data_IF_126276218182
#
_entry.id   IF_126276218182
#
_cell.length_a   1.000
_cell.length_b   1.000
_cell.length_c   1.000
_cell.angle_alpha   90.00
_cell.angle_beta   90.00
_cell.angle_gamma   90.00
#
_symmetry.space_group_name_H-M   'P 1'
#
loop_
_entity.id
_entity.type
_entity.pdbx_description
1 polymer ?
#
# COMPACT_ATOMS: atom_id res chain seq x y z
N UNK A 1 33.00 40.72 95.22
CA UNK A 1 31.94 39.50 95.62
C UNK A 1 31.31 39.34 94.39
N UNK A 2 30.93 38.14 94.14
CA UNK A 2 29.84 37.64 92.86
C UNK A 2 29.23 38.19 92.00
N UNK A 3 29.73 37.16 90.64
CA UNK A 3 28.85 37.56 89.18
C UNK A 3 28.30 36.44 89.15
N UNK A 4 26.74 36.71 88.75
CA UNK A 4 26.21 35.76 88.46
C UNK A 4 26.17 35.80 86.68
N UNK A 5 26.89 34.57 86.07
CA UNK A 5 26.67 34.99 84.53
C UNK A 5 25.12 34.05 84.15
N UNK A 6 24.51 35.10 83.50
CA UNK A 6 23.39 34.46 82.92
C UNK A 6 23.82 33.77 81.53
N UNK A 7 23.74 32.31 81.68
CA UNK A 7 23.37 31.80 80.64
C UNK A 7 22.36 31.82 79.94
N UNK A 8 22.65 32.73 78.53
CA UNK A 8 21.44 32.84 77.43
C UNK A 8 21.40 31.38 76.86
N UNK A 9 20.52 30.79 76.98
CA UNK A 9 19.82 30.05 75.85
C UNK A 9 19.10 29.96 74.33
N UNK A 10 20.41 30.21 73.72
CA UNK A 10 19.96 30.22 72.10
C UNK A 10 19.34 29.08 71.74
N UNK A 11 17.86 29.49 71.73
CA UNK A 11 17.09 28.23 70.99
C UNK A 11 17.33 28.34 69.47
N UNK A 12 17.98 27.19 68.53
CA UNK A 12 17.93 26.69 67.86
C UNK A 12 16.70 26.34 67.46
N UNK A 13 15.41 27.06 66.52
CA UNK A 13 14.64 26.71 65.62
C UNK A 13 15.01 26.23 64.94
N UNK A 14 15.37 24.84 64.36
CA UNK A 14 16.31 24.43 62.88
C UNK A 14 14.82 24.56 62.32
N UNK A 15 14.82 25.14 61.56
CA UNK A 15 13.79 25.07 60.27
C UNK A 15 14.47 23.81 59.08
N UNK A 16 13.44 22.01 59.58
CA UNK A 16 13.88 21.52 59.12
C UNK A 16 13.09 22.02 57.70
N UNK A 17 13.53 22.54 56.63
CA UNK A 17 13.33 22.42 55.33
C UNK A 17 13.18 20.91 54.62
N UNK A 18 11.93 20.20 54.50
CA UNK A 18 11.32 19.48 53.65
C UNK A 18 11.43 19.59 52.60
N UNK A 19 13.04 19.50 51.86
CA UNK A 19 13.00 19.54 50.27
C UNK A 19 12.09 18.21 49.97
N UNK A 20 10.58 18.61 49.44
CA UNK A 20 10.09 17.63 48.97
C UNK A 20 10.95 17.20 47.69
N UNK A 21 11.95 16.02 47.43
CA UNK A 21 12.04 15.06 46.44
C UNK A 21 10.81 15.43 45.73
N UNK A 22 10.59 16.05 44.70
CA UNK A 22 9.27 15.45 43.85
C UNK A 22 10.11 13.92 42.87
N UNK A 23 9.66 13.31 43.31
CA UNK A 23 9.83 11.65 42.78
C UNK A 23 9.52 12.07 41.09
N UNK A 24 10.19 11.83 39.82
CA UNK A 24 9.63 12.28 38.52
C UNK A 24 8.51 11.50 38.38
N UNK A 25 7.71 11.80 38.06
CA UNK A 25 6.28 11.07 38.15
C UNK A 25 5.47 10.92 36.85
N UNK A 26 6.69 10.61 36.27
CA UNK A 26 6.78 10.17 34.91
C UNK A 26 6.65 9.12 34.06
N UNK A 27 5.65 8.59 33.26
CA UNK A 27 5.52 7.68 32.51
C UNK A 27 6.43 7.38 31.27
N UNK A 28 7.05 6.23 31.00
CA UNK A 28 7.91 6.52 29.73
C UNK A 28 7.40 4.96 29.20
N UNK A 29 7.04 5.20 27.81
CA UNK A 29 6.28 4.56 26.52
C UNK A 29 7.50 3.69 26.22
N UNK A 30 8.23 2.64 26.07
CA UNK A 30 8.86 1.53 25.37
C UNK A 30 8.08 0.93 23.95
N UNK A 31 8.80 1.01 22.84
CA UNK A 31 9.13 0.01 21.76
C UNK A 31 10.51 -0.60 21.37
N UNK A 32 10.42 -1.89 21.84
CA UNK A 32 11.29 -2.64 20.71
C UNK A 32 12.92 -2.08 21.82
N UNK A 33 12.43 -1.89 23.14
CA UNK A 33 13.95 -1.09 23.73
C UNK A 33 14.26 0.44 23.42
N UNK A 34 13.37 0.83 23.18
CA UNK A 34 13.93 2.65 22.74
C UNK A 34 12.42 3.20 23.44
N UNK A 35 12.56 4.26 24.40
CA UNK A 35 11.73 4.90 24.72
C UNK A 35 11.39 5.72 23.64
N UNK A 36 9.73 5.93 23.26
CA UNK A 36 8.82 6.05 22.03
C UNK A 36 7.89 7.37 22.69
N UNK A 37 7.80 7.77 24.06
CA UNK A 37 7.29 8.79 24.55
C UNK A 37 7.88 8.52 25.68
N UNK A 38 7.56 10.17 26.55
CA UNK A 38 7.87 10.28 28.00
C UNK A 38 6.48 11.31 28.48
N UNK A 39 5.56 10.89 29.43
CA UNK A 39 4.77 11.82 29.66
C UNK A 39 4.49 12.11 31.27
N UNK A 40 4.13 13.68 31.49
CA UNK A 40 3.85 13.51 33.06
C UNK A 40 2.79 13.65 33.46
N UNK A 41 2.18 12.87 34.30
CA UNK A 41 0.79 12.34 34.81
C UNK A 41 -0.43 14.37 35.06
N UNK A 42 0.58 15.12 35.54
CA UNK A 42 -0.04 16.30 35.52
C UNK A 42 -0.69 17.14 34.41
N UNK A 43 0.09 16.80 33.17
CA UNK A 43 -0.04 17.21 31.87
C UNK A 43 -1.69 16.46 31.68
N UNK A 44 -1.91 15.73 32.22
CA UNK A 44 -3.26 15.22 31.32
C UNK A 44 -4.75 15.43 32.67
N UNK A 45 -4.16 16.14 33.90
CA UNK A 45 -5.18 16.34 34.69
C UNK A 45 -5.89 17.93 34.04
N UNK A 46 -7.09 17.29 34.20
CA UNK A 46 -8.15 19.02 34.35
C UNK A 46 -8.01 19.75 35.14
N UNK A 47 -8.18 21.08 34.61
CA UNK A 47 -7.82 22.16 35.39
C UNK A 47 -8.85 22.14 36.81
N UNK A 48 -10.04 21.87 36.72
CA UNK A 48 -11.41 22.37 37.35
C UNK A 48 -11.84 21.41 38.04
N UNK A 49 -11.34 20.26 36.81
CA UNK A 49 -12.19 18.85 37.95
C UNK A 49 -10.65 17.88 38.08
N UNK A 50 -10.51 17.10 39.28
CA UNK A 50 -9.80 15.77 39.45
C UNK A 50 -9.87 14.87 38.23
N UNK A 51 -10.29 14.86 36.86
CA UNK A 51 -10.67 13.95 35.51
C UNK A 51 -9.53 14.39 34.67
N UNK A 52 -9.17 13.09 34.30
CA UNK A 52 -8.32 13.08 33.23
C UNK A 52 -8.88 13.97 31.62
N UNK A 53 -7.85 14.41 31.23
CA UNK A 53 -8.26 15.25 30.14
C UNK A 53 -8.17 13.91 28.88
N UNK A 54 -9.14 13.35 28.28
CA UNK A 54 -9.70 12.10 27.12
C UNK A 54 -8.80 12.94 26.01
N UNK A 55 -8.74 14.34 26.04
CA UNK A 55 -8.64 15.00 24.35
C UNK A 55 -6.70 14.55 24.48
N UNK A 56 -6.45 15.13 25.61
CA UNK A 56 -4.97 14.74 25.43
C UNK A 56 -4.30 13.29 25.45
N UNK A 57 -4.65 12.48 26.08
CA UNK A 57 -4.90 11.50 25.74
C UNK A 57 -5.30 10.78 24.72
N UNK A 58 -6.13 10.94 23.83
CA UNK A 58 -6.22 10.44 22.76
C UNK A 58 -5.43 11.18 21.59
N UNK A 59 -4.81 12.13 21.66
CA UNK A 59 -3.49 12.82 21.09
C UNK A 59 -2.69 12.25 20.93
N UNK A 60 -2.06 11.64 22.87
CA UNK A 60 -0.83 10.50 22.72
C UNK A 60 -0.89 9.48 22.09
N UNK A 61 -2.52 9.07 22.04
CA UNK A 61 -2.31 7.64 20.98
C UNK A 61 -2.20 7.50 20.34
N UNK A 62 -2.67 8.30 19.62
CA UNK A 62 -3.05 8.78 17.71
C UNK A 62 -1.02 9.09 17.42
N UNK A 63 -0.50 9.48 18.74
CA UNK A 63 0.99 9.51 18.17
C UNK A 63 1.94 8.57 18.15
N UNK A 64 1.53 8.06 19.52
CA UNK A 64 1.88 6.38 19.36
C UNK A 64 2.03 5.21 18.30
N UNK A 65 0.44 5.68 17.62
CA UNK A 65 0.07 4.45 17.03
C UNK A 65 0.37 4.90 15.39
N UNK A 66 0.87 5.92 15.43
CA UNK A 66 1.98 6.74 13.93
C UNK A 66 3.20 6.21 13.90
N UNK A 67 4.12 6.01 15.13
CA UNK A 67 5.07 6.05 15.55
C UNK A 67 5.48 4.81 15.38
N UNK A 68 4.50 3.43 15.97
CA UNK A 68 4.32 1.85 16.35
C UNK A 68 3.78 1.15 14.85
N UNK A 69 2.79 1.59 14.16
CA UNK A 69 1.96 1.21 12.89
C UNK A 69 2.88 0.75 11.85
N UNK A 70 2.89 -0.79 11.68
CA UNK A 70 3.60 -1.02 10.45
C UNK A 70 2.32 -2.03 9.65
N UNK A 71 2.37 -1.58 8.07
CA UNK A 71 1.24 -2.43 7.44
C UNK A 71 1.94 -4.14 7.30
N UNK A 72 0.92 -5.16 7.07
CA UNK A 72 1.05 -6.02 6.81
C UNK A 72 1.59 -6.11 5.49
N UNK A 73 2.76 -7.09 5.05
CA UNK A 73 3.09 -7.28 3.79
C UNK A 73 2.73 -8.67 3.64
N UNK A 74 1.74 -8.82 1.95
CA UNK A 74 1.08 -10.09 1.71
C UNK A 74 2.31 -10.73 1.10
N UNK A 75 2.46 -12.31 1.05
CA UNK A 75 2.92 -13.25 0.39
C UNK A 75 3.01 -12.96 -1.23
N UNK A 76 3.86 -13.08 -1.88
CA UNK A 76 3.97 -12.78 -3.13
C UNK A 76 5.06 -13.58 -3.93
N UNK A 77 4.80 -13.93 -5.45
CA UNK A 77 5.64 -14.55 -6.12
C UNK A 77 6.85 -13.54 -6.50
N UNK A 78 8.29 -14.26 -6.75
CA UNK A 78 9.41 -13.33 -6.91
C UNK A 78 9.39 -13.33 -8.65
N UNK A 79 10.60 -12.77 -8.80
CA UNK A 79 10.87 -12.93 -10.63
C UNK A 79 10.75 -14.15 -10.79
N UNK A 80 11.64 -14.97 -9.83
CA UNK A 80 11.84 -16.37 -10.73
C UNK A 80 10.86 -17.28 -10.60
N UNK A 81 9.23 -16.89 -9.79
CA UNK A 81 8.33 -17.40 -9.27
C UNK A 81 8.47 -18.61 -7.82
N UNK A 82 9.64 -17.79 -7.23
CA UNK A 82 10.14 -18.16 -6.05
C UNK A 82 8.59 -17.53 -4.54
N UNK A 83 8.13 -18.10 -4.16
CA UNK A 83 7.24 -17.71 -2.66
C UNK A 83 8.42 -16.86 -2.04
N UNK A 84 8.17 -15.23 -2.16
CA UNK A 84 8.11 -14.34 -1.02
C UNK A 84 7.64 -14.69 0.14
N UNK A 85 8.04 -14.74 1.61
CA UNK A 85 6.77 -14.44 2.11
C UNK A 85 6.37 -13.47 2.68
N UNK A 86 4.86 -13.72 3.77
CA UNK A 86 4.16 -12.66 4.11
C UNK A 86 4.90 -12.42 5.62
N UNK A 87 4.93 -11.15 5.52
CA UNK A 87 5.50 -10.49 6.87
C UNK A 87 3.90 -9.57 7.81
N UNK A 88 4.41 -10.27 8.80
CA UNK A 88 2.78 -9.76 10.04
C UNK A 88 2.96 -8.31 10.05
N UNK A 89 2.28 -7.36 10.26
CA UNK A 89 2.16 -5.71 10.47
C UNK A 89 1.61 -5.57 12.12
N UNK A 90 1.86 -4.70 13.13
CA UNK A 90 1.73 -4.40 14.06
C UNK A 90 0.58 -3.05 13.82
N UNK A 91 0.48 -2.95 15.08
CA UNK A 91 -0.63 -1.39 15.86
C UNK A 91 -0.60 -1.31 16.73
N UNK A 92 -1.02 -0.30 18.03
CA UNK A 92 -0.55 -0.48 19.54
C UNK A 92 -2.05 -0.70 19.69
N UNK A 93 -2.16 -1.65 20.50
CA UNK A 93 -3.54 -2.03 21.46
C UNK A 93 -4.22 -1.34 21.98
N UNK A 94 -4.82 -0.11 21.59
CA UNK A 94 -5.66 0.93 22.39
C UNK A 94 -5.94 0.48 23.28
N UNK A 95 -6.58 -0.03 24.15
CA UNK A 95 -7.62 -0.75 24.78
C UNK A 95 -6.50 -0.90 25.94
N UNK A 96 -5.46 -1.95 25.71
CA UNK A 96 -4.44 -2.13 26.85
C UNK A 96 -3.39 -1.32 27.01
N UNK A 97 -3.28 -0.40 26.17
CA UNK A 97 -2.61 1.01 26.43
C UNK A 97 -3.28 1.92 27.45
N UNK A 98 -4.78 1.56 27.60
CA UNK A 98 -5.48 2.55 28.21
C UNK A 98 -5.86 2.05 29.62
N UNK A 99 -5.63 0.97 29.53
CA UNK A 99 -5.53 0.15 30.90
C UNK A 99 -4.28 0.69 31.71
N UNK A 100 -3.01 0.18 30.87
CA UNK A 100 -1.65 0.63 31.43
C UNK A 100 -1.87 2.31 31.63
N UNK A 101 -1.89 3.23 30.76
CA UNK A 101 -2.30 4.67 31.27
C UNK A 101 -2.60 4.59 32.46
N UNK A 102 -4.09 4.33 32.61
CA UNK A 102 -4.97 4.56 33.21
C UNK A 102 -4.92 4.30 34.67
N UNK A 103 -4.14 2.80 34.82
CA UNK A 103 -2.94 2.54 35.93
C UNK A 103 -1.74 3.68 36.76
N UNK A 104 -1.29 3.84 35.86
CA UNK A 104 -0.49 5.00 35.94
C UNK A 104 -0.91 6.27 36.48
N UNK A 105 -2.29 6.84 35.50
CA UNK A 105 -2.70 8.43 35.88
C UNK A 105 -3.19 7.99 37.47
N UNK A 106 -3.85 7.30 37.68
CA UNK A 106 -4.15 7.12 38.95
C UNK A 106 -3.69 6.78 40.16
N UNK A 107 -2.45 5.78 39.95
CA UNK A 107 -1.51 5.60 40.77
C UNK A 107 -0.55 6.83 41.00
N UNK A 108 0.51 5.95 41.89
CA UNK A 108 2.03 7.08 42.20
C UNK A 108 2.98 6.69 41.47
N UNK A 109 3.79 8.01 41.63
CA UNK A 109 5.36 7.58 41.06
C UNK A 109 5.31 7.19 39.54
N UNK A 110 6.73 7.10 39.33
CA UNK A 110 6.80 6.75 37.78
C UNK A 110 6.49 5.53 37.40
N UNK A 111 6.42 5.45 36.02
CA UNK A 111 6.26 4.20 35.40
C UNK A 111 6.97 3.89 34.03
N UNK A 112 6.82 2.57 34.31
CA UNK A 112 7.69 2.74 32.10
C UNK A 112 7.07 1.66 32.01
N UNK A 113 6.38 1.28 30.24
CA UNK A 113 5.93 0.40 29.80
C UNK A 113 6.05 0.07 28.56
N UNK A 114 5.80 -1.51 28.24
CA UNK A 114 6.26 -1.55 26.70
C UNK A 114 5.05 -1.60 26.30
N UNK A 115 4.79 -0.88 24.76
CA UNK A 115 3.96 -0.43 23.87
C UNK A 115 3.03 -1.78 24.05
N UNK A 116 1.86 -1.87 24.38
CA UNK A 116 0.92 -3.09 23.67
C UNK A 116 0.51 -3.35 23.12
N UNK A 117 0.83 -4.27 21.92
CA UNK A 117 1.18 -4.57 20.27
C UNK A 117 -0.04 -5.24 19.75
N UNK A 118 -0.98 -5.13 18.94
CA UNK A 118 -2.11 -6.09 17.95
C UNK A 118 -1.37 -6.08 16.98
N UNK A 119 -1.45 -7.62 16.80
CA UNK A 119 -0.26 -7.92 15.37
C UNK A 119 -1.97 -7.98 14.31
N UNK A 120 -1.28 -7.29 12.88
CA UNK A 120 -1.80 -7.10 11.89
C UNK A 120 -1.31 -8.34 10.79
N UNK A 121 -2.37 -9.66 10.82
CA UNK A 121 -1.94 -10.54 9.81
C UNK A 121 -2.54 -9.99 8.14
N UNK A 122 -1.25 -10.03 6.67
CA UNK A 122 -2.07 -10.18 5.75
C UNK A 122 -2.71 -11.29 5.49
N UNK A 123 -3.47 -10.30 4.48
CA UNK A 123 -4.32 -11.21 3.51
C UNK A 123 -3.99 -12.57 2.93
N UNK A 124 -2.96 -12.50 2.26
CA UNK A 124 -2.15 -13.23 1.15
C UNK A 124 -1.16 -13.97 2.15
N UNK A 125 -1.01 -15.24 2.75
CA UNK A 125 -0.14 -16.25 3.35
C UNK A 125 0.75 -16.65 2.18
N UNK A 126 1.71 -17.39 2.98
CA UNK A 126 2.63 -18.24 1.41
C UNK A 126 1.70 -19.56 1.52
N UNK A 127 1.08 -20.30 2.37
CA UNK A 127 0.08 -21.46 2.19
C UNK A 127 -1.13 -20.94 0.96
N UNK A 128 -1.56 -19.96 0.86
CA UNK A 128 -2.64 -19.75 0.17
C UNK A 128 -2.18 -19.19 -1.42
N UNK A 129 -0.92 -18.57 -1.20
CA UNK A 129 0.04 -18.41 -2.35
C UNK A 129 0.12 -19.60 -3.16
N UNK A 130 0.67 -20.76 -2.71
CA UNK A 130 1.14 -22.02 -2.83
C UNK A 130 0.01 -22.69 -3.67
N UNK A 131 -0.92 -22.52 -3.37
CA UNK A 131 -2.43 -23.12 -3.31
C UNK A 131 -2.81 -22.28 -4.66
N UNK A 132 -3.13 -20.63 -4.69
CA UNK A 132 -4.13 -20.15 -5.96
C UNK A 132 -2.81 -20.27 -7.01
N UNK A 133 -1.57 -20.58 -6.95
CA UNK A 133 -0.77 -20.46 -7.93
C UNK A 133 -0.57 -21.53 -8.78
N UNK A 134 -1.21 -22.54 -8.99
CA UNK A 134 -1.49 -24.27 -9.26
C UNK A 134 -1.64 -24.16 -10.57
N UNK A 135 -3.21 -23.55 -10.96
CA UNK A 135 -3.97 -23.85 -11.99
C UNK A 135 -4.23 -22.58 -13.25
N UNK A 136 -3.63 -22.18 -14.36
CA UNK A 136 -3.92 -21.16 -15.17
C UNK A 136 -4.97 -20.90 -15.65
N UNK A 137 -5.95 -20.27 -15.12
CA UNK A 137 -7.91 -20.51 -15.63
C UNK A 137 -7.78 -19.29 -16.87
N UNK A 138 -6.74 -18.15 -17.60
CA UNK A 138 -6.86 -17.38 -18.65
C UNK A 138 -5.45 -16.57 -18.10
N UNK A 139 -5.27 -16.59 -19.50
CA UNK A 139 -3.96 -15.74 -20.24
C UNK A 139 -4.22 -14.99 -21.47
N UNK A 140 -3.10 -14.07 -21.64
CA UNK A 140 -3.41 -13.18 -23.36
C UNK A 140 -2.52 -12.64 -23.13
N UNK A 141 -1.96 -11.87 -24.51
CA UNK A 141 -0.61 -11.10 -24.67
C UNK A 141 -0.88 -10.50 -25.95
N UNK A 142 -0.51 -8.94 -25.54
CA UNK A 142 -0.06 -8.44 -26.19
C UNK A 142 1.20 -7.76 -26.75
N UNK A 143 1.48 -7.02 -28.24
CA UNK A 143 2.53 -6.76 -28.31
C UNK A 143 2.99 -5.48 -28.51
N UNK A 144 4.44 -4.51 -28.23
CA UNK A 144 4.63 -3.55 -28.47
C UNK A 144 6.22 -2.93 -28.87
N UNK A 145 6.27 -2.21 -29.77
CA UNK A 145 7.75 -1.54 -29.98
C UNK A 145 8.53 -1.04 -29.24
N UNK A 146 9.59 -2.12 -28.92
CA UNK A 146 10.64 -1.86 -27.61
C UNK A 146 11.27 -0.93 -27.39
N UNK A 147 11.93 0.17 -28.90
CA UNK A 147 12.28 1.00 -28.96
C UNK A 147 11.68 2.28 -28.55
N UNK A 148 10.85 2.66 -27.92
CA UNK A 148 9.62 3.65 -27.81
C UNK A 148 9.82 2.57 -26.28
N UNK A 149 11.20 3.43 -25.60
CA UNK A 149 11.48 3.37 -24.25
C UNK A 149 10.29 4.12 -23.20
N UNK A 150 10.16 5.15 -23.44
CA UNK A 150 9.08 5.60 -22.36
C UNK A 150 7.54 5.19 -22.59
N UNK A 151 7.54 4.34 -23.78
CA UNK A 151 6.38 3.54 -23.69
C UNK A 151 6.10 2.61 -22.77
N UNK A 152 7.50 1.62 -23.18
CA UNK A 152 7.57 0.71 -22.46
C UNK A 152 8.16 0.78 -21.12
N UNK A 153 8.11 1.64 -20.47
CA UNK A 153 8.50 1.95 -19.07
C UNK A 153 7.69 2.38 -18.51
N UNK A 154 6.32 3.05 -18.74
CA UNK A 154 4.76 2.72 -18.43
C UNK A 154 4.23 1.32 -18.54
N UNK A 155 4.43 0.66 -19.84
CA UNK A 155 3.60 -0.57 -19.64
C UNK A 155 3.95 -1.18 -18.48
N UNK A 156 5.61 -1.54 -17.98
CA UNK A 156 6.48 -2.41 -16.84
C UNK A 156 5.99 -1.82 -15.87
N UNK A 157 5.65 -1.04 -15.34
CA UNK A 157 5.62 0.12 -14.03
C UNK A 157 3.78 -0.01 -13.96
N UNK A 158 3.43 0.00 -15.23
CA UNK A 158 1.54 -0.85 -14.46
C UNK A 158 1.48 -1.96 -14.45
N UNK A 159 1.97 -3.23 -15.06
CA UNK A 159 2.37 -3.99 -15.36
C UNK A 159 3.11 -5.22 -14.22
N UNK A 160 3.81 -4.31 -13.15
CA UNK A 160 4.50 -4.17 -11.52
C UNK A 160 3.20 -3.73 -10.68
N UNK A 161 2.60 -3.25 -10.96
CA UNK A 161 1.16 -2.51 -9.89
C UNK A 161 0.13 -3.45 -10.02
N UNK A 162 -0.05 -4.34 -10.90
CA UNK A 162 -0.98 -5.21 -11.11
C UNK A 162 -0.37 -6.92 -10.70
N UNK A 163 0.85 -6.80 -10.98
CA UNK A 163 1.32 -8.08 -10.48
C UNK A 163 1.02 -8.40 -9.24
N UNK A 164 1.25 -10.05 -8.69
CA UNK A 164 0.63 -10.17 -7.51
C UNK A 164 -0.67 -9.98 -7.15
N UNK A 165 -1.14 -9.50 -7.66
CA UNK A 165 -2.44 -9.11 -7.04
C UNK A 165 -3.47 -9.94 -7.12
N UNK A 166 -4.36 -10.40 -5.47
CA UNK A 166 -4.82 -11.82 -5.52
C UNK A 166 -6.25 -10.85 -5.48
N UNK A 167 -7.62 -11.16 -6.16
CA UNK A 167 -8.77 -10.97 -5.83
C UNK A 167 -9.74 -12.34 -5.28
N UNK A 168 -9.85 -12.05 -3.75
CA UNK A 168 -10.74 -13.01 -2.90
C UNK A 168 -12.72 -13.41 -3.69
N UNK A 169 -13.03 -14.24 -3.43
CA UNK A 169 -14.39 -14.55 -3.88
C UNK A 169 -15.31 -13.23 -3.65
N UNK A 170 -15.93 -12.62 -4.29
CA UNK A 170 -17.07 -11.96 -4.32
C UNK A 170 -16.14 -10.05 -4.03
N UNK A 171 -15.28 -9.87 -4.23
CA UNK A 171 -14.47 -8.97 -4.41
C UNK A 171 -14.69 -8.69 -5.49
N UNK A 172 -14.19 -7.44 -5.70
CA UNK A 172 -14.10 -6.50 -6.90
C UNK A 172 -12.66 -5.71 -7.39
N UNK A 173 -11.82 -5.96 -8.07
CA UNK A 173 -10.96 -5.53 -9.09
C UNK A 173 -11.37 -4.05 -9.62
N UNK A 174 -10.78 -3.15 -9.18
CA UNK A 174 -10.11 -1.85 -10.06
C UNK A 174 -8.71 -1.37 -10.60
N UNK A 175 -9.02 -1.38 -11.82
CA UNK A 175 -7.45 -0.95 -11.99
C UNK A 175 -7.15 0.31 -11.65
N UNK A 176 -7.68 1.04 -12.00
CA UNK A 176 -7.50 2.56 -11.41
C UNK A 176 -6.86 2.57 -10.39
N UNK A 177 -7.80 1.95 -9.32
CA UNK A 177 -7.26 1.84 -7.81
C UNK A 177 -6.02 1.12 -7.55
N UNK A 178 -5.68 0.21 -8.09
CA UNK A 178 -4.40 -1.01 -7.92
C UNK A 178 -3.40 -0.16 -8.68
N UNK A 179 -3.38 0.20 -9.66
CA UNK A 179 -2.16 1.24 -10.32
C UNK A 179 -2.06 2.71 -9.82
N UNK A 180 -3.23 3.08 -9.47
CA UNK A 180 -3.48 4.42 -9.13
C UNK A 180 -3.33 5.56 -10.00
N UNK A 181 -2.81 7.28 -9.55
CA UNK A 181 -2.46 8.24 -10.21
C UNK A 181 -1.22 8.15 -11.27
N UNK A 182 -1.47 7.90 -11.98
CA UNK A 182 0.12 8.44 -12.76
C UNK A 182 0.32 9.73 -13.10
N UNK A 183 1.33 9.61 -12.33
CA UNK A 183 2.08 11.35 -12.26
C UNK A 183 3.93 10.75 -12.66
N UNK A 184 4.64 12.23 -12.98
CA UNK A 184 5.69 12.01 -12.96
C UNK A 184 6.40 11.24 -11.37
N UNK A 185 6.31 12.22 -10.42
CA UNK A 185 6.83 11.65 -8.83
C UNK A 185 6.53 10.34 -8.91
N UNK A 186 5.73 9.59 -9.68
CA UNK A 186 5.09 8.08 -9.36
C UNK A 186 6.52 7.41 -10.52
N UNK A 187 6.98 7.72 -11.17
CA UNK A 187 8.03 7.11 -12.26
C UNK A 187 6.69 7.05 -13.50
N UNK A 188 6.29 7.89 -13.73
CA UNK A 188 5.57 7.62 -15.33
C UNK A 188 5.88 8.67 -16.39
N UNK A 189 6.42 8.31 -17.77
CA UNK A 189 7.04 9.38 -18.60
C UNK A 189 6.03 9.82 -19.42
N UNK A 190 6.58 10.80 -20.27
CA UNK A 190 5.37 11.06 -21.30
C UNK A 190 5.61 10.02 -22.71
N UNK A 191 4.60 9.62 -23.65
CA UNK A 191 4.62 8.88 -24.38
C UNK A 191 2.76 9.04 -25.11
N UNK A 192 3.07 8.63 -25.88
CA UNK A 192 2.07 8.99 -26.75
C UNK A 192 0.53 8.23 -25.77
N UNK A 193 -0.38 9.19 -25.83
CA UNK A 193 -1.60 8.86 -25.52
C UNK A 193 -3.24 9.34 -26.97
N UNK A 194 -4.28 8.65 -26.87
CA UNK A 194 -5.18 8.74 -27.61
C UNK A 194 -6.13 9.59 -26.25
N UNK A 195 -6.82 11.10 -27.08
CA UNK A 195 -7.20 12.20 -26.22
C UNK A 195 -8.35 12.40 -27.55
N UNK A 196 -9.93 11.89 -26.75
CA UNK A 196 -10.68 12.53 -27.98
C UNK A 196 -10.58 12.00 -29.04
N UNK A 197 -10.30 10.85 -29.61
CA UNK A 197 -9.49 10.01 -30.53
C UNK A 197 -8.64 10.31 -31.42
N UNK A 198 -7.77 11.73 -31.13
CA UNK A 198 -6.89 11.96 -31.39
C UNK A 198 -5.44 11.26 -31.12
N UNK A 199 -4.58 11.26 -31.80
CA UNK A 199 -3.18 11.30 -31.13
C UNK A 199 -2.24 12.46 -30.18
N UNK A 200 -2.24 12.56 -29.04
CA UNK A 200 -1.48 13.43 -28.35
C UNK A 200 0.00 12.53 -27.49
N UNK A 201 0.78 13.83 -26.73
CA UNK A 201 1.71 13.15 -25.73
C UNK A 201 1.12 13.51 -24.20
N UNK A 202 0.86 12.10 -23.45
CA UNK A 202 0.51 12.33 -22.16
C UNK A 202 1.49 11.64 -21.40
N UNK A 203 1.87 12.07 -19.66
CA UNK A 203 2.16 11.22 -18.52
C UNK A 203 1.46 9.56 -18.60
N UNK A 204 2.02 8.44 -18.59
CA UNK A 204 1.55 7.22 -18.73
C UNK A 204 1.02 6.73 -19.84
N UNK A 205 1.27 7.06 -21.55
CA UNK A 205 1.10 6.35 -22.33
C UNK A 205 1.86 5.17 -22.43
N UNK A 206 0.41 3.96 -23.01
CA UNK A 206 0.60 2.54 -22.71
C UNK A 206 -0.14 1.51 -22.01
N UNK A 207 -0.25 2.81 -20.97
CA UNK A 207 -1.03 1.77 -19.51
C UNK A 207 -2.36 1.12 -20.25
N UNK A 208 -2.94 1.83 -21.49
CA UNK A 208 -4.21 1.06 -21.55
C UNK A 208 -4.48 -0.23 -22.11
N UNK A 209 -2.85 -0.28 -22.94
CA UNK A 209 -2.44 -1.54 -23.68
C UNK A 209 -2.62 -2.45 -22.62
N UNK A 210 -1.89 -2.10 -21.02
CA UNK A 210 -1.95 -3.24 -20.02
C UNK A 210 -3.43 -3.55 -19.70
N UNK A 211 -4.31 -2.35 -19.09
CA UNK A 211 -5.54 -2.80 -18.51
C UNK A 211 -6.18 -3.49 -20.08
N UNK A 212 -5.98 -3.55 -21.43
CA UNK A 212 -6.95 -4.51 -22.68
C UNK A 212 -6.22 -5.93 -22.54
N UNK A 213 -4.73 -5.94 -22.04
CA UNK A 213 -4.37 -7.09 -21.80
C UNK A 213 -4.95 -8.32 -20.79
N UNK A 214 -5.20 -7.65 -19.72
CA UNK A 214 -5.24 -7.75 -18.47
C UNK A 214 -7.29 -8.07 -18.67
N UNK A 215 -8.17 -7.46 -19.42
CA UNK A 215 -9.42 -7.59 -19.90
C UNK A 215 -9.68 -8.57 -20.76
N UNK A 216 -8.45 -9.03 -21.62
CA UNK A 216 -9.10 -10.03 -22.24
C UNK A 216 -8.82 -11.86 -21.53
N UNK A 217 -7.47 -11.74 -20.39
CA UNK A 217 -7.23 -12.43 -19.69
C UNK A 217 -8.03 -13.22 -18.81
N UNK A 218 -9.03 -11.94 -17.99
CA UNK A 218 -9.80 -11.64 -17.46
C UNK A 218 -11.47 -12.28 -17.65
N UNK A 219 -11.74 -12.27 -19.35
CA UNK A 219 -12.56 -12.20 -19.90
C UNK A 219 -12.45 -13.77 -20.49
N UNK A 220 -11.35 -14.23 -20.89
CA UNK A 220 -10.77 -15.66 -21.19
C UNK A 220 -11.21 -16.08 -20.05
N UNK A 221 -11.00 -16.37 -18.86
CA UNK A 221 -10.76 -16.92 -17.40
C UNK A 221 -12.37 -16.94 -17.12
N UNK A 222 -13.05 -16.40 -17.77
CA UNK A 222 -14.78 -16.59 -17.56
C UNK A 222 -15.09 -15.55 -16.46
N UNK A 223 -14.18 -14.78 -15.67
CA UNK A 223 -15.02 -13.99 -15.18
C UNK A 223 -15.55 -12.94 -15.17
N UNK A 224 -16.71 -12.38 -14.10
CA UNK A 224 -17.64 -11.19 -14.37
C UNK A 224 -17.29 -9.68 -14.44
N UNK A 225 -16.88 -9.30 -15.73
CA UNK A 225 -17.21 -8.01 -16.40
C UNK A 225 -17.92 -7.01 -15.74
N UNK A 226 -17.02 -6.05 -14.50
CA UNK A 226 -18.06 -5.28 -14.19
C UNK A 226 -18.21 -3.56 -14.55
N UNK A 227 -16.73 -3.11 -15.27
CA UNK A 227 -16.54 -2.00 -16.00
C UNK A 227 -15.57 -1.98 -16.92
N UNK A 228 -16.00 -1.76 -18.60
CA UNK A 228 -15.17 -1.43 -19.33
C UNK A 228 -15.65 -0.33 -20.40
N UNK A 229 -14.91 0.26 -20.52
CA UNK A 229 -14.52 1.51 -21.97
C UNK A 229 -13.87 0.97 -22.83
N UNK A 230 -14.41 1.95 -24.07
CA UNK A 230 -13.73 1.02 -25.17
C UNK A 230 -12.92 2.76 -25.58
N UNK A 231 -12.09 2.90 -25.94
CA UNK A 231 -11.83 3.92 -27.22
C UNK A 231 -12.61 4.12 -28.04
N UNK A 232 -12.35 5.43 -28.26
CA UNK A 232 -13.10 6.39 -29.46
C UNK A 232 -12.80 5.91 -31.00
N UNK A 233 -11.67 5.25 -30.80
CA UNK A 233 -11.33 4.31 -32.05
C UNK A 233 -10.06 2.91 -32.12
N UNK A 234 -10.14 2.55 -33.07
CA UNK A 234 -9.87 1.38 -33.05
C UNK A 234 -7.86 1.22 -32.60
N UNK A 235 -7.53 0.67 -31.38
CA UNK A 235 -6.38 0.58 -30.92
C UNK A 235 -5.42 -0.93 -31.79
N UNK A 236 -4.11 -0.62 -31.75
CA UNK A 236 -3.19 -1.24 -33.08
C UNK A 236 -3.36 -2.93 -31.88
N UNK A 237 -2.93 -2.57 -30.60
CA UNK A 237 -2.76 -4.11 -30.18
C UNK A 237 -3.77 -4.96 -29.59
N UNK A 238 -4.79 -4.93 -29.69
CA UNK A 238 -6.14 -6.14 -29.85
C UNK A 238 -7.25 -5.50 -30.88
N UNK A 239 -7.87 -7.16 -31.07
CA UNK A 239 -8.48 -7.08 -32.02
C UNK A 239 -9.90 -5.49 -32.08
N UNK A 240 -10.38 -5.42 -33.01
CA UNK A 240 -11.22 -4.43 -32.29
C UNK A 240 -12.32 -4.80 -31.51
N UNK A 241 -13.02 -3.69 -30.62
CA UNK A 241 -13.63 -4.38 -29.39
C UNK A 241 -13.31 -5.19 -28.76
N UNK A 242 -12.09 -5.46 -28.55
CA UNK A 242 -10.92 -6.24 -27.04
C UNK A 242 -10.22 -5.17 -26.34
N UNK A 243 -10.52 -3.73 -26.41
CA UNK A 243 -9.36 -3.00 -25.36
C UNK A 243 -10.41 -1.96 -24.83
N UNK A 244 -9.87 -2.32 -23.79
CA UNK A 244 -10.04 -1.81 -22.30
C UNK A 244 -9.66 -0.31 -21.87
N UNK A 245 -9.96 0.99 -22.23
CA UNK A 245 -9.26 2.24 -22.20
C UNK A 245 -9.38 2.36 -20.02
N UNK A 246 -8.76 3.19 -19.99
CA UNK A 246 -8.58 3.56 -18.15
C UNK A 246 -7.50 5.03 -18.37
N UNK A 247 -8.41 5.97 -17.40
CA UNK A 247 -7.65 7.33 -17.11
C UNK A 247 -8.17 7.20 -15.65
N UNK A 248 -6.96 8.08 -14.99
CA UNK A 248 -7.39 8.68 -13.19
C UNK A 248 -8.93 9.88 -13.59
N UNK A 249 -9.45 9.69 -12.57
CA UNK A 249 -11.02 10.38 -12.35
C UNK A 249 -11.95 9.85 -13.81
N UNK A 250 -11.97 8.91 -14.81
CA UNK A 250 -12.35 8.99 -15.94
C UNK A 250 -12.86 7.31 -15.91
N UNK A 251 -12.80 6.77 -17.40
CA UNK A 251 -12.79 5.91 -17.08
C UNK A 251 -11.88 4.12 -16.69
N UNK A 252 -12.68 3.12 -16.11
CA UNK A 252 -11.82 2.22 -15.54
C UNK A 252 -12.17 0.72 -16.10
N UNK A 253 -11.30 0.03 -16.00
CA UNK A 253 -12.07 -1.51 -15.89
C UNK A 253 -11.89 -2.20 -14.71
N UNK A 254 -12.79 -2.44 -14.71
CA UNK A 254 -13.20 -3.42 -13.14
C UNK A 254 -13.67 -4.76 -13.19
N UNK A 255 -13.40 -5.82 -12.71
CA UNK A 255 -14.31 -7.15 -12.93
C UNK A 255 -14.32 -7.42 -11.36
N UNK A 256 -15.06 -8.42 -11.33
CA UNK A 256 -15.60 -9.19 -9.87
C UNK A 256 -15.12 -10.67 -10.04
N UNK A 257 -14.77 -11.27 -8.85
CA UNK A 257 -13.95 -12.92 -8.78
C UNK A 257 -15.52 -13.46 -8.58
N UNK A 258 -16.56 -14.02 -9.38
CA UNK A 258 -17.62 -14.43 -8.46
C UNK A 258 -17.45 -16.03 -8.40
N UNK A 259 -16.39 -16.79 -8.32
CA UNK A 259 -15.88 -17.68 -8.51
C UNK A 259 -15.86 -18.35 -6.65
N UNK A 260 -15.60 -19.55 -6.12
CA UNK A 260 -15.67 -19.39 -4.83
C UNK A 260 -13.85 -19.54 -4.60
N UNK A 261 -13.12 -19.48 -5.62
CA UNK A 261 -11.67 -19.95 -4.60
C UNK A 261 -11.03 -18.61 -5.28
N UNK A 262 -9.83 -17.65 -4.42
CA UNK A 262 -9.33 -16.88 -4.87
C UNK A 262 -8.56 -16.93 -6.51
N UNK A 263 -8.72 -15.68 -6.87
CA UNK A 263 -7.50 -15.91 -8.39
C UNK A 263 -6.48 -14.67 -7.83
N UNK A 264 -5.42 -15.21 -8.65
CA UNK A 264 -3.98 -14.30 -8.73
C UNK A 264 -3.80 -13.98 -9.51
N UNK A 265 -3.38 -12.59 -10.22
CA UNK A 265 -3.01 -11.82 -11.40
C UNK A 265 -1.68 -12.46 -11.72
N UNK A 266 -1.25 -12.74 -12.88
CA UNK A 266 0.42 -12.12 -12.80
C UNK A 266 1.14 -11.82 -14.03
N UNK A 267 1.61 -11.03 -14.01
CA UNK A 267 1.42 -9.91 -15.22
C UNK A 267 3.77 -10.07 -15.67
N UNK A 268 3.62 -9.68 -16.85
CA UNK A 268 5.35 -9.69 -17.25
C UNK A 268 5.07 -8.55 -18.47
N UNK A 269 6.03 -7.91 -18.48
CA UNK A 269 6.43 -6.45 -19.60
C UNK A 269 7.60 -6.83 -19.94
N UNK A 270 7.76 -6.68 -20.78
CA UNK A 270 9.56 -7.37 -21.43
C UNK A 270 9.72 -7.44 -22.35
N UNK A 271 10.70 -6.99 -23.50
CA UNK A 271 11.03 -7.42 -24.79
C UNK A 271 9.91 -7.12 -25.59
N UNK A 272 9.44 -5.93 -25.84
CA UNK A 272 8.15 -5.91 -26.54
C UNK A 272 6.95 -6.68 -26.79
N UNK A 273 6.84 -7.44 -24.89
CA UNK A 273 5.32 -8.52 -25.25
C UNK A 273 4.90 -7.80 -23.54
N UNK A 274 3.84 -7.60 -23.52
CA UNK A 274 3.02 -7.71 -22.36
C UNK A 274 2.18 -9.01 -22.04
N UNK A 275 2.14 -9.49 -21.07
CA UNK A 275 1.54 -10.98 -20.83
C UNK A 275 1.11 -10.87 -19.42
N UNK A 276 -0.66 -11.50 -19.94
CA UNK A 276 -0.81 -11.71 -18.25
C UNK A 276 -1.55 -13.31 -18.39
N UNK A 277 -1.07 -13.76 -16.71
CA UNK A 277 -2.10 -14.74 -16.55
C UNK A 277 -2.77 -14.97 -15.37
N UNK A 278 -4.06 -15.46 -15.29
CA UNK A 278 -5.01 -15.78 -14.24
C UNK A 278 -4.72 -17.08 -13.71
N UNK A 279 -4.37 -16.91 -12.48
CA UNK A 279 -4.11 -18.40 -11.61
C UNK A 279 -5.19 -18.76 -10.39
N UNK A 280 -5.47 -19.79 -10.39
CA UNK A 280 -6.17 -20.09 -9.14
C UNK A 280 -5.55 -21.50 -8.13
N UNK A 281 -6.58 -22.17 -7.35
CA UNK A 281 -6.64 -23.16 -6.80
C UNK A 281 -6.69 -24.08 -8.16
N UNK A 282 -6.07 -25.59 -7.84
CA UNK A 282 -6.44 -26.47 -8.66
C UNK A 282 -7.87 -27.12 -8.57
N UNK A 283 -8.73 -26.52 -7.71
CA UNK A 283 -9.94 -26.82 -7.89
C UNK A 283 -10.98 -26.26 -7.94
N UNK A 284 -10.83 -24.89 -8.59
CA UNK A 284 -11.33 -24.31 -9.01
C UNK A 284 -12.35 -24.64 -10.14
N UNK A 285 -13.42 -24.53 -9.94
CA UNK A 285 -14.64 -24.91 -11.46
C UNK A 285 -15.17 -23.31 -11.72
N UNK A 286 -14.44 -23.15 -13.07
CA UNK A 286 -14.61 -22.28 -13.78
C UNK A 286 -15.11 -22.35 -15.50
N UNK A 287 -15.59 -21.43 -16.12
CA UNK A 287 -16.21 -21.55 -17.31
C UNK A 287 -15.31 -20.58 -18.13
N UNK A 288 -14.61 -21.12 -18.81
CA UNK A 288 -13.40 -20.01 -19.71
C UNK A 288 -14.67 -19.78 -21.24
N UNK A 289 -14.22 -18.55 -21.39
CA UNK A 289 -14.68 -17.95 -22.85
C UNK A 289 -13.64 -18.07 -23.61
N UNK A 290 -14.15 -18.40 -24.73
CA UNK A 290 -12.92 -18.16 -26.33
C UNK A 290 -12.98 -16.53 -26.65
N UNK A 291 -11.83 -16.12 -26.49
CA UNK A 291 -10.48 -14.71 -26.53
C UNK A 291 -10.24 -14.62 -27.69
N UNK A 292 -10.74 -13.92 -29.13
CA UNK A 292 -9.49 -13.93 -30.13
C UNK A 292 -8.25 -13.59 -29.50
N UNK A 293 -7.09 -14.19 -30.28
CA UNK A 293 -5.43 -13.61 -29.77
C UNK A 293 -5.41 -12.70 -30.78
N UNK A 294 -4.03 -12.18 -30.18
CA UNK A 294 -3.56 -10.95 -31.33
C UNK A 294 -2.58 -11.28 -31.80
N UNK A 295 -2.03 -11.26 -33.46
CA UNK A 295 -1.39 -11.12 -34.16
C UNK A 295 0.11 -10.66 -33.38
N UNK A 296 0.68 -12.06 -33.51
CA UNK A 296 2.40 -10.96 -33.18
C UNK A 296 3.17 -9.97 -33.81
N UNK A 297 2.21 -9.50 -34.91
CA UNK A 297 2.54 -8.33 -35.71
C UNK A 297 2.75 -6.71 -35.21
N UNK A 298 3.81 -6.37 -35.08
CA UNK A 298 4.04 -5.62 -33.99
C UNK A 298 2.93 -4.03 -34.66
N UNK A 299 2.02 -3.77 -33.84
CA UNK A 299 1.12 -2.34 -34.18
C UNK A 299 2.54 -1.30 -35.06
N UNK A 300 1.72 -0.62 -35.86
CA UNK A 300 2.41 0.71 -36.11
C UNK A 300 2.45 1.82 -34.68
N UNK A 301 3.40 2.29 -34.11
CA UNK A 301 3.02 3.34 -33.23
C UNK A 301 3.54 4.59 -33.69
N UNK A 302 2.98 5.75 -33.69
CA UNK A 302 3.34 6.76 -34.10
C UNK A 302 4.69 7.18 -33.50
N UNK A 303 5.73 7.35 -34.40
CA UNK A 303 6.95 7.91 -33.55
C UNK A 303 6.57 9.44 -33.14
N UNK A 304 7.27 9.61 -32.03
CA UNK A 304 7.82 11.35 -31.29
C UNK A 304 8.60 12.05 -32.34
N UNK A 305 8.30 12.62 -32.90
CA UNK A 305 9.08 13.70 -33.48
C UNK A 305 10.82 14.00 -33.06
N UNK A 306 10.76 13.17 -31.94
CA UNK A 306 12.46 12.55 -31.59
C UNK A 306 12.87 12.25 -32.60
N UNK A 307 12.34 11.01 -33.02
CA UNK A 307 12.60 9.64 -33.65
C UNK A 307 13.03 10.30 -35.62
N UNK A 308 12.59 11.50 -35.81
CA UNK A 308 13.02 12.06 -37.01
C UNK A 308 14.26 13.06 -37.13
N UNK A 309 14.78 13.33 -36.10
CA UNK A 309 15.51 13.59 -36.39
C UNK A 309 17.22 13.05 -36.56
N UNK A 310 17.19 11.59 -36.73
CA UNK A 310 18.17 10.91 -36.90
C UNK A 310 18.84 11.65 -39.01
N UNK A 311 19.84 11.69 -39.27
CA UNK A 311 20.07 11.93 -40.31
C UNK A 311 20.30 10.84 -41.06
N UNK A 312 19.56 10.24 -41.99
CA UNK A 312 20.28 9.06 -42.72
C UNK A 312 21.50 9.44 -43.35
N UNK A 313 22.26 8.62 -42.95
CA UNK A 313 23.53 8.81 -43.60
C UNK A 313 23.72 8.40 -45.26
N UNK A 314 23.68 9.15 -45.92
CA UNK A 314 23.84 8.53 -47.53
C UNK A 314 24.84 7.83 -47.50
N UNK A 315 24.51 6.52 -48.65
CA UNK A 315 25.32 5.60 -49.34
C UNK A 315 26.44 6.51 -50.07
#
# INVERSE_FOLDING_TARGET
LEGAEKVKWLSIAGALLLLQVQLPDNLSVNHRGQTIASVNRADYKMIVFPLMDTGKFDQLTDELERNIYRSPENARLGDREEIVSEQVGYKLDRGKFEDQFFAYFFGKGSSAIEAPLKVLYPKVDSELLSDIREKPIGHYATYFNSRNKNRSHNIALAAKAVNNTVVFPGEVFSFNQVVGIRTTEKGYLRAGVIVRGELSEGVGGGICQVSSTLFNAIDRAGLKIVRRYSHSRNVPYVPPGRDATVSWGGPDFSFQNQYDQPVLIRTFAGAGKMFVTIYSSDVIEYKPREVPGMSKRLPEETTTETDLKSPRSPE
#
